data_IF_558348805565
#
_entry.id   IF_558348805565
#
_cell.length_a   1.000
_cell.length_b   1.000
_cell.length_c   1.000
_cell.angle_alpha   90.00
_cell.angle_beta   90.00
_cell.angle_gamma   90.00
#
_symmetry.space_group_name_H-M   'P 1'
#
loop_
_entity.id
_entity.type
_entity.pdbx_description
1 polymer ?
#
# COMPACT_ATOMS: atom_id res chain seq x y z
N UNK A 1 -2.71 22.77 7.26
CA UNK A 1 -3.27 21.75 8.37
C UNK A 1 -4.71 21.58 7.52
N UNK A 2 -4.69 20.49 6.47
CA UNK A 2 -6.01 20.34 5.90
C UNK A 2 -7.42 19.96 6.96
N UNK A 3 -8.19 20.14 7.18
CA UNK A 3 -9.61 20.09 8.09
C UNK A 3 -10.75 19.10 7.31
N UNK A 4 -10.62 17.83 6.90
CA UNK A 4 -11.58 16.81 6.85
C UNK A 4 -13.01 17.50 6.76
N UNK A 5 -14.20 17.48 6.20
CA UNK A 5 -15.63 17.99 6.97
C UNK A 5 -15.77 17.38 8.26
N UNK A 6 -16.45 18.20 9.04
CA UNK A 6 -17.09 17.78 10.33
C UNK A 6 -18.06 16.48 10.45
N UNK A 7 -17.49 16.18 11.22
CA UNK A 7 -17.42 14.48 11.94
C UNK A 7 -17.77 13.20 10.75
N UNK A 8 -16.52 13.40 9.82
CA UNK A 8 -15.82 12.81 9.48
C UNK A 8 -14.53 12.01 9.76
N UNK A 9 -14.20 10.96 10.04
CA UNK A 9 -13.06 10.47 10.86
C UNK A 9 -11.65 10.82 10.35
N UNK A 10 -11.67 11.94 8.78
CA UNK A 10 -10.34 12.30 8.43
C UNK A 10 -10.23 14.07 9.57
N UNK A 11 -10.74 14.24 10.34
CA UNK A 11 -10.99 15.91 11.54
C UNK A 11 -9.86 16.12 11.77
N UNK A 12 -9.00 15.49 11.86
CA UNK A 12 -7.74 15.25 12.84
C UNK A 12 -6.48 14.73 13.02
N UNK A 13 -6.02 15.31 11.19
CA UNK A 13 -4.93 14.09 10.79
C UNK A 13 -3.60 14.71 11.80
N UNK A 14 -3.24 14.24 12.57
CA UNK A 14 -1.85 14.51 12.70
C UNK A 14 -0.73 13.81 12.46
N UNK A 15 0.31 14.69 12.23
CA UNK A 15 1.65 14.00 10.72
C UNK A 15 1.68 12.01 10.66
N UNK A 16 2.61 11.22 10.49
CA UNK A 16 2.57 10.24 9.84
C UNK A 16 3.49 9.99 11.78
N UNK A 17 2.91 8.60 12.24
CA UNK A 17 3.34 8.32 13.39
C UNK A 17 4.99 8.13 12.96
N UNK A 18 5.82 8.42 13.75
CA UNK A 18 7.11 8.19 14.03
C UNK A 18 7.55 7.22 14.32
N UNK A 19 6.67 6.57 15.67
CA UNK A 19 6.91 5.01 15.77
C UNK A 19 7.33 4.27 14.62
N UNK A 20 6.11 4.24 14.11
CA UNK A 20 6.52 3.19 12.20
C UNK A 20 7.51 3.49 11.54
N UNK A 21 8.68 4.26 11.97
CA UNK A 21 9.71 4.34 11.25
C UNK A 21 10.96 3.09 11.39
N UNK A 22 11.76 3.24 9.89
CA UNK A 22 12.55 2.33 9.50
C UNK A 22 13.79 2.95 8.85
N UNK A 23 14.95 2.84 9.00
CA UNK A 23 15.71 3.08 8.13
C UNK A 23 16.26 1.90 6.75
N UNK A 24 16.11 2.58 5.77
CA UNK A 24 16.55 1.30 4.80
C UNK A 24 17.65 1.84 4.16
N UNK A 25 18.94 0.64 4.44
CA UNK A 25 20.00 0.53 4.01
C UNK A 25 20.20 0.37 2.34
N UNK A 26 20.20 1.00 1.68
CA UNK A 26 20.44 0.55 0.19
C UNK A 26 21.35 -0.05 0.03
N UNK A 27 22.42 0.03 0.91
CA UNK A 27 23.75 -1.20 0.72
C UNK A 27 23.25 -2.95 0.87
N UNK A 28 22.43 -2.98 1.47
CA UNK A 28 21.83 -3.99 1.62
C UNK A 28 20.35 -4.73 0.91
N UNK A 29 20.23 -3.53 -0.18
CA UNK A 29 19.17 -4.00 -1.16
C UNK A 29 19.81 -4.74 -2.30
N UNK A 30 19.23 -5.54 -3.40
CA UNK A 30 19.75 -6.17 -4.25
C UNK A 30 18.27 -5.61 -5.37
N UNK A 31 18.77 -5.40 -6.38
CA UNK A 31 17.35 -5.26 -7.35
C UNK A 31 17.65 -6.90 -7.93
N UNK A 32 16.45 -7.43 -8.31
CA UNK A 32 16.42 -8.84 -9.05
C UNK A 32 15.58 -8.27 -10.38
N UNK A 33 14.58 -7.88 -10.73
CA UNK A 33 14.31 -7.24 -11.53
C UNK A 33 12.95 -6.75 -11.52
N UNK A 34 12.58 -5.21 -12.58
CA UNK A 34 11.39 -4.68 -12.68
C UNK A 34 10.07 -5.31 -12.69
N UNK A 35 9.53 -5.25 -12.11
CA UNK A 35 7.86 -6.06 -11.91
C UNK A 35 6.72 -5.12 -13.03
N UNK A 36 7.12 -3.45 -13.11
CA UNK A 36 5.87 -3.19 -13.51
C UNK A 36 6.41 -1.72 -13.57
N UNK A 37 6.06 -0.48 -14.37
CA UNK A 37 6.44 0.96 -14.29
C UNK A 37 4.99 1.43 -15.30
N UNK A 38 4.66 2.55 -14.71
CA UNK A 38 3.52 3.23 -15.00
C UNK A 38 3.76 4.88 -15.06
N UNK A 39 2.98 5.30 -15.43
CA UNK A 39 2.85 6.85 -15.11
C UNK A 39 3.33 7.13 -13.49
N UNK A 40 2.79 6.91 -13.12
CA UNK A 40 2.57 7.25 -11.18
C UNK A 40 3.79 6.39 -10.33
N UNK A 41 4.37 5.30 -10.79
CA UNK A 41 5.31 4.36 -10.19
C UNK A 41 5.71 3.37 -10.94
N UNK A 42 7.22 2.94 -10.33
CA UNK A 42 8.07 1.84 -10.78
C UNK A 42 8.00 0.80 -9.87
N UNK A 43 7.57 -0.73 -9.80
CA UNK A 43 7.60 -1.38 -9.10
C UNK A 43 8.97 -2.79 -9.63
N UNK A 44 9.39 -3.09 -8.29
CA UNK A 44 10.68 -3.27 -8.36
C UNK A 44 10.48 -4.90 -7.42
N UNK A 45 10.99 -6.04 -7.83
CA UNK A 45 11.66 -7.00 -7.21
C UNK A 45 12.97 -7.21 -6.38
N UNK A 46 13.21 -6.74 -4.93
CA UNK A 46 14.32 -6.86 -4.53
C UNK A 46 14.58 -7.84 -3.49
N UNK A 47 15.91 -8.03 -3.11
CA UNK A 47 16.33 -8.89 -2.17
C UNK A 47 16.38 -7.92 -1.09
N UNK A 48 16.24 -7.81 -0.07
CA UNK A 48 16.67 -6.38 1.05
C UNK A 48 16.61 -7.47 2.53
N UNK A 49 18.19 -7.75 2.75
CA UNK A 49 18.70 -8.45 4.11
C UNK A 49 18.11 -9.65 4.16
N UNK A 50 18.33 -10.10 2.84
CA UNK A 50 17.98 -11.76 2.65
C UNK A 50 16.74 -12.13 2.13
N UNK A 51 15.84 -10.91 2.23
CA UNK A 51 14.36 -11.20 2.11
C UNK A 51 14.01 -11.03 1.00
N UNK A 52 13.19 -11.62 -0.29
CA UNK A 52 12.06 -10.91 -0.88
C UNK A 52 10.97 -10.60 -0.73
N UNK A 53 11.24 -8.59 -1.40
CA UNK A 53 10.37 -7.96 -1.18
C UNK A 53 9.83 -7.23 -2.50
N UNK A 54 9.43 -6.52 -2.42
CA UNK A 54 8.43 -5.32 -3.40
C UNK A 54 8.81 -3.86 -2.88
N UNK A 55 9.75 -2.93 -3.74
CA UNK A 55 10.11 -1.98 -3.81
C UNK A 55 9.36 -1.20 -4.69
N UNK A 56 8.36 -0.64 -4.35
CA UNK A 56 7.20 0.27 -5.66
C UNK A 56 7.78 2.03 -5.10
N UNK A 57 8.17 2.56 -6.00
CA UNK A 57 9.39 3.58 -6.54
C UNK A 57 8.14 4.80 -6.92
N UNK A 58 7.23 5.54 -6.58
CA UNK A 58 6.53 6.65 -7.18
C UNK A 58 7.45 7.94 -7.95
N UNK A 59 6.53 7.98 -9.09
CA UNK A 59 6.74 9.29 -9.85
C UNK A 59 6.16 10.44 -9.35
N UNK A 60 6.50 11.47 -7.92
CA UNK A 60 6.51 12.50 -7.85
C UNK A 60 6.03 13.36 -8.27
N UNK A 61 4.97 13.84 -9.28
CA UNK A 61 4.99 15.40 -9.78
C UNK A 61 4.71 16.62 -8.91
N UNK A 62 5.01 16.67 -7.89
CA UNK A 62 5.17 17.69 -6.80
C UNK A 62 3.21 18.23 -6.53
N UNK A 63 2.83 17.75 -6.60
CA UNK A 63 1.20 17.91 -6.45
C UNK A 63 0.87 17.42 -4.64
N UNK A 64 1.14 18.22 -3.54
CA UNK A 64 1.11 17.86 -2.44
C UNK A 64 -0.89 18.31 -1.76
N UNK A 65 -1.76 18.82 -2.83
CA UNK A 65 -2.73 18.96 -2.62
C UNK A 65 -3.66 17.97 -1.84
N UNK A 66 -5.14 18.62 -1.45
CA UNK A 66 -6.41 17.18 -1.50
C UNK A 66 -6.86 17.39 -2.99
N UNK A 67 -8.34 16.96 -3.04
CA UNK A 67 -9.00 17.38 -3.81
C UNK A 67 -9.78 18.63 -3.82
N UNK A 68 -11.12 19.54 -4.05
CA UNK A 68 -11.19 20.42 -3.94
C UNK A 68 -12.95 19.97 -2.51
N UNK A 69 -12.73 18.48 -2.25
CA UNK A 69 -13.40 18.25 -1.15
C UNK A 69 -12.55 18.21 0.08
N UNK A 70 -11.54 18.68 -0.09
CA UNK A 70 -10.57 18.03 1.31
C UNK A 70 -10.39 16.76 1.61
N UNK A 71 -11.06 15.98 1.18
CA UNK A 71 -10.90 14.29 1.73
C UNK A 71 -9.73 12.82 0.97
N UNK A 72 -9.72 13.60 -0.37
CA UNK A 72 -9.17 12.66 -1.15
C UNK A 72 -7.52 13.16 -1.53
N UNK A 73 -7.12 12.15 -0.73
CA UNK A 73 -4.95 12.85 -1.51
C UNK A 73 -4.79 12.88 -2.77
N UNK A 74 -4.36 13.55 -3.19
CA UNK A 74 -4.26 13.83 -4.80
C UNK A 74 -2.43 13.30 -4.72
N UNK A 75 -1.89 13.30 -3.76
CA UNK A 75 -0.40 12.43 -3.87
C UNK A 75 -0.46 11.22 -3.47
N UNK A 76 -0.57 10.33 -4.56
CA UNK A 76 -0.06 8.63 -4.56
C UNK A 76 0.42 8.17 -3.41
N UNK A 77 1.67 8.30 -3.13
CA UNK A 77 2.66 7.96 -2.76
C UNK A 77 1.82 8.21 -0.65
N UNK A 78 1.12 9.10 -0.36
CA UNK A 78 1.30 9.74 0.81
C UNK A 78 0.09 8.95 0.67
N UNK A 79 -0.49 8.38 -0.02
CA UNK A 79 -2.09 8.06 0.05
C UNK A 79 -1.58 6.33 0.70
N UNK A 80 -0.84 6.03 -0.08
CA UNK A 80 -0.39 4.18 -0.03
C UNK A 80 0.07 4.19 1.68
N UNK A 81 1.42 5.23 1.48
CA UNK A 81 2.31 5.20 3.20
C UNK A 81 1.05 5.31 4.46
N UNK A 82 0.17 6.26 4.26
CA UNK A 82 -0.75 6.08 4.97
C UNK A 82 -1.66 4.99 5.25
N UNK A 83 -1.88 4.36 4.25
CA UNK A 83 -2.75 3.06 4.40
C UNK A 83 -2.12 2.18 4.54
N UNK A 84 -0.50 2.25 4.98
CA UNK A 84 -0.32 0.47 5.28
C UNK A 84 0.16 1.31 6.87
N UNK A 85 0.25 2.30 7.22
CA UNK A 85 0.46 2.50 8.35
C UNK A 85 -0.43 2.58 9.61
N UNK A 86 -1.99 2.50 8.77
CA UNK A 86 -2.95 2.09 9.42
C UNK A 86 -3.25 0.93 9.42
N UNK A 87 -3.40 -0.17 7.77
CA UNK A 87 -3.08 -1.36 8.05
C UNK A 87 -2.67 -2.50 9.13
N UNK A 88 -1.11 -1.37 9.75
CA UNK A 88 0.04 -2.40 10.37
C UNK A 88 -0.51 -1.71 11.60
N UNK A 89 -1.24 -0.38 12.10
CA UNK A 89 -1.48 0.28 13.27
C UNK A 89 -2.35 -0.53 14.10
N UNK A 90 -3.67 -1.15 13.38
CA UNK A 90 -4.75 -1.89 13.16
C UNK A 90 -4.59 -3.64 12.98
N UNK A 91 -2.98 -3.97 12.92
CA UNK A 91 -3.00 -5.65 12.86
C UNK A 91 -3.41 -6.12 11.39
N UNK A 92 -3.66 -5.27 10.68
CA UNK A 92 -4.80 -5.90 9.29
C UNK A 92 -3.32 -6.75 8.59
N UNK A 93 -2.26 -6.02 8.60
CA UNK A 93 -0.90 -6.89 8.13
C UNK A 93 -1.07 -7.94 8.05
N UNK A 94 -0.90 -8.31 9.59
CA UNK A 94 -0.80 -9.40 9.88
C UNK A 94 -1.84 -10.64 9.70
N UNK A 95 -2.66 -10.54 9.79
CA UNK A 95 -4.31 -11.02 8.98
C UNK A 95 -4.16 -11.79 7.50
N UNK A 96 -3.04 -11.13 6.66
CA UNK A 96 -2.90 -11.71 5.64
C UNK A 96 -3.74 -11.40 4.17
N UNK A 97 -4.94 -10.47 4.75
CA UNK A 97 -5.43 -9.50 3.91
C UNK A 97 -5.06 -8.75 3.16
N UNK A 98 -3.85 -8.16 3.21
CA UNK A 98 -3.23 -7.13 2.47
C UNK A 98 -1.18 -7.42 2.46
N UNK A 99 -0.33 -7.46 2.09
CA UNK A 99 1.31 -7.73 2.07
C UNK A 99 1.60 -7.13 3.49
N UNK A 100 2.57 -7.61 3.66
CA UNK A 100 3.08 -7.24 5.20
C UNK A 100 3.82 -6.52 4.67
N UNK A 101 3.81 -5.02 5.53
CA UNK A 101 5.00 -3.52 5.29
C UNK A 101 5.92 -3.86 5.97
N UNK A 102 6.77 -3.31 5.70
CA UNK A 102 7.99 -2.87 6.38
C UNK A 102 8.26 -0.76 5.95
N UNK A 103 7.80 -0.55 7.63
CA UNK A 103 7.83 0.70 7.31
C UNK A 103 9.65 1.80 6.78
N UNK A 104 9.31 2.84 6.12
CA UNK A 104 10.06 3.95 5.54
C UNK A 104 11.24 3.57 5.21
N UNK A 105 11.79 4.74 4.39
CA UNK A 105 13.15 4.31 3.42
C UNK A 105 13.81 6.18 4.06
N UNK A 106 14.64 6.24 4.67
CA UNK A 106 15.04 7.48 5.63
C UNK A 106 16.14 8.12 4.40
N UNK A 107 16.49 7.27 3.56
CA UNK A 107 17.33 8.30 2.58
C UNK A 107 17.23 8.85 2.12
N UNK A 108 16.12 9.50 1.83
CA UNK A 108 15.27 10.92 0.95
C UNK A 108 14.51 11.89 1.79
N UNK A 109 15.13 11.80 3.22
CA UNK A 109 14.46 13.11 4.00
C UNK A 109 15.17 14.27 3.70
N UNK A 110 16.19 14.21 2.97
CA UNK A 110 17.08 15.37 2.84
C UNK A 110 16.91 16.00 1.40
N UNK A 111 16.23 15.70 0.12
CA UNK A 111 16.04 14.99 -0.83
C UNK A 111 14.45 16.24 -0.49
N UNK A 112 14.81 17.72 -1.47
CA UNK A 112 13.67 18.70 -1.65
C UNK A 112 12.49 18.12 -2.28
N UNK A 113 12.59 16.71 -3.17
CA UNK A 113 11.10 16.22 -3.03
C UNK A 113 11.35 14.92 -3.05
N UNK A 114 10.53 14.28 -1.43
CA UNK A 114 11.15 13.00 -0.70
C UNK A 114 10.52 12.10 -1.66
N UNK A 115 12.01 11.36 -2.46
CA UNK A 115 11.46 9.98 -3.27
C UNK A 115 10.14 9.03 -2.13
N UNK A 116 9.26 8.69 -2.83
CA UNK A 116 8.13 8.25 -2.28
C UNK A 116 8.32 6.81 -2.50
N UNK A 117 8.56 6.34 -1.54
CA UNK A 117 8.43 4.30 -2.06
C UNK A 117 8.06 3.66 -0.35
N UNK A 118 7.73 2.29 -0.66
CA UNK A 118 7.05 1.54 -0.02
C UNK A 118 8.03 0.18 -0.44
N UNK A 119 8.46 -0.47 0.76
CA UNK A 119 8.38 -1.81 0.83
C UNK A 119 7.66 -2.56 1.79
N UNK A 120 7.40 -3.73 0.53
CA UNK A 120 6.41 -4.64 0.84
C UNK A 120 6.80 -6.11 0.79
N UNK A 121 6.46 -7.22 1.19
CA UNK A 121 5.74 -8.35 1.04
C UNK A 121 6.07 -8.49 -0.34
N UNK A 122 6.79 -9.47 -0.75
CA UNK A 122 6.80 -9.90 -2.47
C UNK A 122 5.91 -11.02 -2.40
N UNK A 123 4.88 -11.45 -3.12
CA UNK A 123 4.02 -12.59 -3.33
C UNK A 123 4.43 -13.67 -4.59
N UNK A 124 5.26 -14.56 -4.63
CA UNK A 124 5.56 -15.57 -5.38
C UNK A 124 4.17 -15.77 -6.54
N UNK A 125 4.54 -15.51 -7.88
CA UNK A 125 3.42 -16.26 -8.49
C UNK A 125 1.86 -16.21 -8.62
N UNK A 126 1.62 -14.83 -8.03
CA UNK A 126 0.16 -14.62 -7.67
C UNK A 126 -0.70 -14.59 -8.90
N UNK A 127 -1.77 -15.25 -8.55
CA UNK A 127 -2.46 -15.00 -9.31
C UNK A 127 -3.57 -13.60 -9.38
N UNK A 128 -4.05 -12.94 -10.70
CA UNK A 128 -4.86 -11.63 -10.36
C UNK A 128 -6.25 -12.63 -10.42
N UNK A 129 -7.19 -11.48 -9.87
CA UNK A 129 -8.63 -12.07 -9.95
C UNK A 129 -9.12 -11.45 -10.99
N UNK A 130 -9.97 -12.47 -11.88
CA UNK A 130 -10.30 -12.12 -13.21
C UNK A 130 -11.98 -12.69 -13.01
N UNK A 131 -12.27 -13.17 -14.18
CA UNK A 131 -13.74 -13.89 -15.04
C UNK A 131 -12.94 -15.58 -15.00
N UNK A 132 -11.96 -15.67 -14.98
CA UNK A 132 -11.27 -17.37 -15.34
C UNK A 132 -11.09 -17.46 -13.79
N UNK A 133 -10.53 -16.58 -13.06
CA UNK A 133 -9.65 -16.74 -11.39
C UNK A 133 -11.17 -17.00 -10.61
N UNK A 134 -12.14 -16.37 -11.52
CA UNK A 134 -13.75 -16.09 -10.10
C UNK A 134 -14.38 -17.30 -9.75
N UNK A 135 -14.60 -17.42 -8.82
CA UNK A 135 -15.56 -18.36 -8.19
C UNK A 135 -16.21 -17.42 -6.84
N UNK A 136 -17.70 -18.45 -6.16
CA UNK A 136 -18.18 -17.61 -5.08
C UNK A 136 -17.60 -17.60 -4.05
N UNK A 137 -17.13 -18.59 -3.69
CA UNK A 137 -15.92 -18.73 -2.53
C UNK A 137 -14.96 -18.08 -2.45
N UNK A 138 -14.38 -17.83 -3.34
CA UNK A 138 -13.37 -16.56 -3.38
C UNK A 138 -13.53 -15.48 -3.46
N UNK A 139 -14.93 -15.09 -3.96
CA UNK A 139 -15.47 -13.61 -3.58
C UNK A 139 -15.96 -13.39 -2.50
N UNK A 140 -16.21 -14.19 -1.43
CA UNK A 140 -16.49 -14.22 0.04
C UNK A 140 -15.33 -14.02 0.68
N UNK A 141 -14.25 -14.83 0.21
CA UNK A 141 -13.02 -14.74 1.32
C UNK A 141 -12.56 -12.61 0.79
N UNK A 142 -12.74 -12.81 -0.55
CA UNK A 142 -12.06 -11.32 -0.89
C UNK A 142 -13.43 -10.47 -0.42
N UNK A 143 -14.25 -10.49 0.08
CA UNK A 143 -15.27 -9.47 0.72
C UNK A 143 -14.85 -9.61 2.08
N UNK A 144 -14.18 -10.57 2.89
CA UNK A 144 -13.68 -10.55 4.40
C UNK A 144 -12.97 -9.66 3.90
N UNK A 145 -11.98 -9.71 2.96
CA UNK A 145 -10.72 -8.93 2.98
C UNK A 145 -10.60 -7.27 3.22
N UNK A 146 -11.48 -6.95 2.17
CA UNK A 146 -11.88 -5.78 2.21
C UNK A 146 -12.67 -4.92 3.32
N UNK A 147 -13.78 -6.26 4.11
CA UNK A 147 -14.32 -5.59 5.58
C UNK A 147 -13.35 -5.10 6.34
N UNK A 148 -12.18 -6.05 6.78
CA UNK A 148 -11.21 -5.87 7.36
C UNK A 148 -9.85 -4.28 7.09
N UNK A 149 -9.91 -4.11 6.02
CA UNK A 149 -9.45 -3.00 5.79
C UNK A 149 -10.25 -1.83 6.09
N UNK A 150 -11.95 -1.84 5.60
CA UNK A 150 -12.38 -0.80 6.46
C UNK A 150 -12.64 -0.87 7.93
N UNK A 151 -12.20 -2.05 8.66
CA UNK A 151 -12.25 -1.80 10.41
C UNK A 151 -10.80 -0.97 10.70
N UNK A 152 -9.81 -1.02 9.64
CA UNK A 152 -8.82 0.36 9.30
C UNK A 152 -9.20 1.45 9.26
N UNK A 153 -10.18 1.89 9.53
CA UNK A 153 -10.98 3.16 8.70
C UNK A 153 -10.05 3.49 7.52
N UNK A 154 -9.94 2.98 6.32
CA UNK A 154 -9.27 2.75 5.32
C UNK A 154 -10.51 2.69 4.29
N UNK A 155 -10.61 3.56 3.14
CA UNK A 155 -11.62 3.35 1.98
C UNK A 155 -10.67 2.94 0.97
N UNK A 156 -10.46 1.81 0.43
CA UNK A 156 -9.64 1.27 -1.05
C UNK A 156 -9.55 2.36 -1.76
N UNK A 157 -10.87 2.80 -2.22
CA UNK A 157 -11.13 3.54 -3.24
C UNK A 157 -10.46 3.36 -4.67
N UNK A 158 -10.56 2.03 -5.13
CA UNK A 158 -10.22 1.37 -6.04
C UNK A 158 -10.03 -0.42 -6.24
N UNK A 159 -11.53 -0.70 -5.25
CA UNK A 159 -11.47 -2.31 -5.57
C UNK A 159 -12.17 -2.57 -6.80
N UNK A 160 -11.37 -2.74 -7.59
CA UNK A 160 -11.18 -3.22 -8.73
C UNK A 160 -10.62 -4.81 -9.15
N UNK A 161 -10.78 -5.63 -9.31
CA UNK A 161 -10.19 -7.01 -9.77
C UNK A 161 -8.77 -7.06 -9.72
N UNK A 162 -8.20 -6.36 -10.43
CA UNK A 162 -6.28 -6.15 -10.85
C UNK A 162 -5.90 -6.06 -9.58
N UNK A 163 -6.76 -5.61 -8.55
CA UNK A 163 -6.15 -5.02 -7.39
C UNK A 163 -6.28 -6.43 -6.27
N UNK A 164 -6.71 -7.51 -6.54
CA UNK A 164 -6.92 -8.46 -5.55
C UNK A 164 -6.12 -9.54 -6.13
N UNK A 165 -4.95 -9.93 -5.73
CA UNK A 165 -3.97 -11.23 -5.85
C UNK A 165 -4.47 -12.16 -4.66
N UNK A 166 -4.26 -13.53 -6.16
CA UNK A 166 -4.75 -14.80 -4.97
C UNK A 166 -3.37 -15.07 -5.04
N UNK A 167 -2.97 -15.83 -3.88
CA UNK A 167 -1.22 -16.60 -3.52
C UNK A 167 -2.19 -18.25 -3.50
N UNK A 168 -1.82 -19.24 -4.43
CA UNK A 168 -1.82 -20.66 -4.34
C UNK A 168 -1.44 -21.48 -2.96
N UNK A 169 -1.08 -20.64 -1.92
CA UNK A 169 -0.87 -21.48 -0.57
C UNK A 169 -2.10 -22.50 -0.45
N UNK A 170 -1.51 -23.03 0.67
CA UNK A 170 -2.74 -24.35 1.69
C UNK A 170 -2.66 -23.51 2.77
N UNK A 171 -4.17 -22.90 3.07
CA UNK A 171 -5.14 -22.42 2.20
C UNK A 171 -4.90 -21.25 1.12
N UNK A 172 -5.41 -21.08 0.13
CA UNK A 172 -5.21 -20.07 -0.45
C UNK A 172 -5.61 -18.59 0.03
N UNK A 173 -4.69 -17.71 -0.27
CA UNK A 173 -4.01 -16.53 0.03
C UNK A 173 -5.28 -14.74 -0.19
N UNK A 174 -5.52 -14.60 -0.28
CA UNK A 174 -6.05 -13.47 -0.97
C UNK A 174 -5.64 -11.95 -0.36
N UNK A 175 -5.14 -11.43 -1.27
CA UNK A 175 -4.42 -9.69 -0.93
C UNK A 175 -4.59 -8.79 -1.48
N UNK A 176 -5.26 -7.66 -1.05
CA UNK A 176 -5.57 -6.66 -1.77
C UNK A 176 -4.32 -5.73 -1.17
N UNK A 177 -3.94 -5.09 -2.93
CA UNK A 177 -2.99 -4.19 -2.89
C UNK A 177 -3.31 -3.03 -3.89
N UNK A 178 -2.67 -1.93 -3.81
CA UNK A 178 -2.17 -0.99 -4.70
C UNK A 178 -3.24 0.23 -4.30
N UNK A 179 -2.62 0.65 -2.83
CA UNK A 179 -3.49 2.12 -2.20
C UNK A 179 -3.02 3.15 -2.48
N UNK A 180 -2.52 3.34 -3.10
CA UNK A 180 -2.28 5.06 -3.83
C UNK A 180 -3.50 5.62 -3.99
N UNK A 181 -4.53 5.58 -3.98
CA UNK A 181 -5.77 6.28 -4.30
C UNK A 181 -6.83 6.25 -2.96
N UNK A 182 -5.71 5.31 -1.93
CA UNK A 182 -6.83 5.18 -1.19
C UNK A 182 -6.97 6.66 0.38
N UNK A 183 -8.56 6.35 0.78
CA UNK A 183 -8.94 7.13 1.75
C UNK A 183 -9.07 6.72 3.47
N UNK A 184 -8.12 7.50 3.93
CA UNK A 184 -7.29 6.87 5.32
C UNK A 184 -7.06 8.54 6.34
#
# INVERSE_FOLDING_TARGET
MAHGPEGTIYRDEEGFDDTLKIDINFAQMKLIRKLKTSRTSSIFHVNYNGEPRVFKVFHNNEDTRYADDGVRGLNRSRCEIRAYCNLKLYGICDGGYVPNWAPHLEAFHHDSGLPSAVLIEYLPQPLVMNSVTYSKDRMQKVAIGIQQIHLALIEHNDPYPKNILIVPDDPERFVWIDFDVAIV
#
